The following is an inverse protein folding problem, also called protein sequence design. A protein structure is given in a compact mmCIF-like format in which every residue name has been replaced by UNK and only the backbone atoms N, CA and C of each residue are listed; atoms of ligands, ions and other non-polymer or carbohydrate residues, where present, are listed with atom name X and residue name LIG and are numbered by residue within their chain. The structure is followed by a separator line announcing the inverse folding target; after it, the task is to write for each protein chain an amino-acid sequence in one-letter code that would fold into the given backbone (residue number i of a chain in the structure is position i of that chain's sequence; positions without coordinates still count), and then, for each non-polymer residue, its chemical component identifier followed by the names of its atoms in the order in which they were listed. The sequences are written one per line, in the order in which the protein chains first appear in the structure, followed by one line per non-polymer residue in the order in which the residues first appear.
data_IF_179727540270
#
_entry.id   IF_179727540270
#
_cell.length_a   1.000
_cell.length_b   1.000
_cell.length_c   1.000
_cell.angle_alpha   90.00
_cell.angle_beta   90.00
_cell.angle_gamma   90.00
#
_symmetry.space_group_name_H-M   'P 1'
#
loop_
_entity.id
_entity.type
_entity.pdbx_description
1 polymer ?
#
# COMPACT_ATOMS: atom_id res chain seq x y z
N UNK A 1 9.90 9.55 62.11
CA UNK A 1 8.67 8.84 61.58
C UNK A 1 9.17 7.82 59.96
N UNK A 2 9.65 6.87 60.33
CA UNK A 2 9.53 6.04 58.79
C UNK A 2 8.23 5.87 58.30
N UNK A 3 8.49 6.52 56.96
CA UNK A 3 7.11 6.61 56.42
C UNK A 3 7.12 5.01 55.78
N UNK A 4 5.39 4.26 55.98
CA UNK A 4 5.46 2.95 55.89
C UNK A 4 6.06 3.09 54.30
N UNK A 5 7.01 2.43 53.42
CA UNK A 5 7.10 1.59 52.02
C UNK A 5 5.69 1.13 51.53
N UNK A 6 5.50 2.07 50.26
CA UNK A 6 3.98 1.85 49.77
C UNK A 6 4.03 0.00 49.45
N UNK A 7 3.04 -0.29 50.30
CA UNK A 7 3.10 -2.04 50.16
C UNK A 7 2.75 -2.18 48.49
N UNK A 8 3.78 -2.69 47.90
CA UNK A 8 4.04 -3.09 46.23
C UNK A 8 2.41 -4.21 46.61
N UNK A 9 1.06 -4.12 45.68
CA UNK A 9 0.39 -4.93 45.72
C UNK A 9 0.95 -6.00 45.23
N UNK A 10 -0.18 -6.87 45.91
CA UNK A 10 0.06 -8.60 46.00
C UNK A 10 -0.22 -8.94 44.25
N UNK A 11 1.14 -8.56 43.06
CA UNK A 11 1.33 -8.67 41.82
C UNK A 11 1.24 -10.19 41.30
N UNK A 12 0.11 -10.64 40.97
CA UNK A 12 0.84 -12.45 40.34
C UNK A 12 1.58 -12.30 39.63
N UNK A 13 2.65 -13.00 39.50
CA UNK A 13 3.87 -13.26 38.91
C UNK A 13 4.14 -13.35 37.56
N UNK A 14 2.73 -13.47 36.81
CA UNK A 14 2.12 -13.77 35.33
C UNK A 14 2.03 -12.38 34.76
N UNK A 15 1.73 -11.63 35.52
CA UNK A 15 1.62 -10.57 35.26
C UNK A 15 3.00 -9.51 34.86
N UNK A 16 3.78 -9.70 35.70
CA UNK A 16 5.53 -9.16 35.72
C UNK A 16 6.01 -10.28 34.51
N UNK A 17 5.32 -11.16 33.66
CA UNK A 17 6.20 -12.27 32.76
C UNK A 17 5.56 -11.51 31.23
N UNK A 18 4.12 -10.31 31.50
CA UNK A 18 3.84 -10.50 30.48
C UNK A 18 3.95 -8.80 30.58
N UNK A 19 4.14 -8.33 31.25
CA UNK A 19 4.81 -6.69 31.04
C UNK A 19 6.60 -7.09 30.73
N UNK A 20 7.12 -8.00 30.56
CA UNK A 20 8.12 -8.84 29.88
C UNK A 20 8.46 -8.34 28.48
N UNK A 21 7.15 -9.16 28.11
CA UNK A 21 6.85 -9.21 26.66
C UNK A 21 7.09 -8.14 25.63
N UNK A 22 8.17 -8.56 24.53
CA UNK A 22 8.28 -7.36 23.34
C UNK A 22 6.97 -6.64 23.00
N UNK A 23 5.66 -7.76 22.86
CA UNK A 23 4.78 -6.92 22.71
C UNK A 23 4.04 -5.83 23.69
N UNK A 24 4.79 -5.85 24.69
CA UNK A 24 4.68 -4.20 25.75
C UNK A 24 5.49 -3.14 24.84
N UNK A 25 5.87 -3.13 24.23
CA UNK A 25 6.57 -2.20 23.36
C UNK A 25 6.06 -1.59 22.52
N UNK A 26 4.99 -2.25 21.93
CA UNK A 26 4.40 -1.82 20.69
C UNK A 26 2.83 -0.63 21.18
N UNK A 27 2.91 0.26 21.05
CA UNK A 27 1.43 1.37 21.12
C UNK A 27 0.43 0.84 20.39
N UNK A 28 -0.73 1.08 21.13
CA UNK A 28 -2.31 0.77 20.28
C UNK A 28 -3.05 2.08 20.34
N UNK A 29 -3.78 2.28 19.72
CA UNK A 29 -4.49 3.54 19.79
C UNK A 29 -5.71 3.02 19.82
N UNK A 30 -6.24 4.10 20.76
CA UNK A 30 -7.68 4.03 21.41
C UNK A 30 -8.96 3.40 19.94
N UNK A 31 -9.65 3.12 20.28
CA UNK A 31 -10.78 3.20 18.94
C UNK A 31 -11.17 4.82 18.79
N UNK A 32 -11.23 5.58 17.80
CA UNK A 32 -11.74 6.81 17.45
C UNK A 32 -12.01 6.99 16.28
N UNK A 33 -13.42 5.97 15.84
CA UNK A 33 -13.52 5.80 14.39
C UNK A 33 -14.51 7.44 13.91
N UNK A 34 -15.08 8.46 14.69
CA UNK A 34 -15.21 9.54 14.88
C UNK A 34 -13.89 10.46 13.90
N UNK A 35 -13.18 10.16 14.23
CA UNK A 35 -11.86 11.30 13.92
C UNK A 35 -11.03 10.12 13.05
N UNK A 36 -11.49 9.22 12.55
CA UNK A 36 -10.58 8.35 11.32
C UNK A 36 -9.68 7.75 11.73
N UNK A 37 -9.77 7.43 13.01
CA UNK A 37 -8.84 6.46 13.92
C UNK A 37 -9.99 4.77 13.50
N UNK A 38 -9.78 4.16 12.28
CA UNK A 38 -10.94 3.35 11.81
C UNK A 38 -10.23 2.66 10.79
N UNK A 39 -9.33 1.55 10.87
CA UNK A 39 -8.92 0.72 9.90
C UNK A 39 -10.31 0.34 8.66
N UNK A 40 -11.23 0.01 8.66
CA UNK A 40 -12.22 -0.29 7.89
C UNK A 40 -13.35 0.01 8.42
N UNK A 41 -14.71 0.95 7.03
CA UNK A 41 -16.39 1.09 7.60
C UNK A 41 -15.75 2.26 8.35
N UNK A 42 -15.14 3.34 8.61
CA UNK A 42 -15.46 4.52 9.08
C UNK A 42 -16.03 5.47 9.08
N UNK A 43 -16.73 6.20 10.22
CA UNK A 43 -17.72 6.64 10.95
C UNK A 43 -18.08 8.03 9.67
N UNK A 44 -16.96 8.30 9.20
CA UNK A 44 -17.06 9.79 7.65
C UNK A 44 -16.65 8.81 6.59
N UNK A 45 -16.91 7.29 6.75
CA UNK A 45 -16.53 7.05 4.74
C UNK A 45 -17.83 7.05 4.37
N UNK A 46 -17.80 7.82 3.31
CA UNK A 46 -18.84 7.47 2.25
C UNK A 46 -19.65 6.68 2.03
N UNK A 47 -21.05 6.75 1.76
CA UNK A 47 -21.79 5.81 1.20
C UNK A 47 -21.41 5.27 -0.29
N UNK A 48 -21.21 3.66 -0.44
CA UNK A 48 -21.28 3.68 -2.18
C UNK A 48 -22.53 4.55 -2.58
N UNK A 49 -21.86 5.02 -3.80
CA UNK A 49 -23.36 5.57 -4.92
C UNK A 49 -22.39 6.14 -6.23
N UNK A 50 -23.42 6.05 -7.42
CA UNK A 50 -22.96 6.49 -8.58
C UNK A 50 -24.02 7.42 -9.09
N UNK A 51 -24.15 8.58 -9.95
CA UNK A 51 -25.25 8.99 -10.54
C UNK A 51 -24.89 9.35 -11.94
N UNK A 52 -25.08 8.91 -13.32
CA UNK A 52 -24.66 9.13 -14.49
C UNK A 52 -25.50 10.29 -15.38
N UNK A 53 -25.47 11.07 -16.09
CA UNK A 53 -25.93 11.94 -17.01
C UNK A 53 -25.26 12.35 -17.90
N UNK A 54 -25.45 12.43 -19.34
CA UNK A 54 -24.39 12.59 -20.68
C UNK A 54 -23.38 11.93 -20.81
N UNK A 55 -23.24 10.98 -20.08
CA UNK A 55 -21.89 9.88 -20.35
C UNK A 55 -21.06 10.18 -19.54
N UNK A 56 -21.28 11.07 -18.04
CA UNK A 56 -20.69 11.93 -17.55
C UNK A 56 -20.99 11.47 -16.43
N UNK A 57 -19.94 10.63 -15.43
CA UNK A 57 -20.06 10.85 -14.02
C UNK A 57 -20.37 12.05 -13.44
N UNK A 58 -21.47 12.14 -12.43
CA UNK A 58 -22.23 13.93 -12.13
C UNK A 58 -22.16 13.46 -10.30
N UNK A 59 -22.13 11.94 -9.79
CA UNK A 59 -21.64 11.54 -8.62
C UNK A 59 -21.32 10.39 -8.14
N UNK A 60 -20.63 10.61 -7.33
CA UNK A 60 -19.40 9.23 -6.56
C UNK A 60 -19.29 9.28 -5.61
N UNK A 61 -19.80 7.98 -4.71
CA UNK A 61 -19.55 7.96 -3.42
C UNK A 61 -20.30 9.23 -2.73
N UNK A 62 -21.25 9.29 -3.28
CA UNK A 62 -22.48 10.25 -2.36
C UNK A 62 -21.78 12.31 -2.66
N UNK A 63 -20.78 12.11 -3.39
CA UNK A 63 -20.12 13.55 -3.47
C UNK A 63 -20.44 13.84 -5.37
N UNK A 64 -21.23 15.25 -4.98
CA UNK A 64 -21.53 15.64 -6.19
C UNK A 64 -20.60 16.24 -7.14
N UNK A 65 -20.18 16.48 -8.85
CA UNK A 65 -19.39 16.23 -9.09
C UNK A 65 -18.46 17.97 -9.09
N UNK A 66 -19.77 18.96 -8.72
CA UNK A 66 -19.79 20.17 -7.91
C UNK A 66 -18.64 20.19 -6.67
N UNK A 67 -18.63 19.50 -6.02
CA UNK A 67 -17.56 19.28 -4.52
C UNK A 67 -16.52 18.05 -5.24
N UNK A 68 -16.32 17.70 -6.09
CA UNK A 68 -14.91 16.66 -6.51
C UNK A 68 -13.56 17.69 -5.90
N UNK A 69 -12.64 17.00 -5.35
CA UNK A 69 -12.07 17.11 -5.22
C UNK A 69 -11.05 16.96 -6.32
N UNK A 70 -9.68 16.94 -6.95
CA UNK A 70 -8.82 16.91 -7.38
C UNK A 70 -8.61 14.77 -7.71
N UNK A 71 -9.16 14.46 -6.55
CA UNK A 71 -8.48 12.97 -6.65
C UNK A 71 -9.96 12.20 -7.03
N UNK A 72 -11.11 12.73 -6.57
CA UNK A 72 -12.51 12.34 -7.34
C UNK A 72 -12.78 12.48 -8.71
N UNK A 73 -12.39 13.50 -8.80
CA UNK A 73 -12.29 14.28 -10.34
C UNK A 73 -11.27 13.52 -11.08
N UNK A 74 -10.18 12.87 -10.62
CA UNK A 74 -9.68 12.38 -11.58
C UNK A 74 -10.19 10.90 -11.63
N UNK A 75 -10.71 10.14 -10.69
CA UNK A 75 -11.29 8.89 -10.73
C UNK A 75 -12.58 8.75 -11.46
N UNK A 76 -13.16 9.88 -11.68
CA UNK A 76 -14.32 9.51 -12.25
C UNK A 76 -14.20 9.92 -13.80
N UNK A 77 -12.79 10.33 -14.12
CA UNK A 77 -13.17 10.47 -15.75
C UNK A 77 -11.81 9.53 -16.08
N UNK A 78 -11.13 9.09 -15.24
CA UNK A 78 -9.96 7.97 -15.94
C UNK A 78 -10.24 6.57 -15.45
N UNK A 79 -10.75 6.46 -14.21
CA UNK A 79 -10.98 5.07 -13.48
C UNK A 79 -12.08 4.50 -14.54
N UNK A 80 -13.16 4.94 -14.03
CA UNK A 80 -14.77 4.32 -14.05
C UNK A 80 -15.07 4.52 -15.28
N UNK A 81 -15.55 3.38 -15.97
CA UNK A 81 -16.23 2.97 -17.26
C UNK A 81 -17.79 3.37 -17.33
N UNK A 82 -18.21 4.25 -17.67
CA UNK A 82 -19.81 5.02 -17.80
C UNK A 82 -20.58 3.71 -18.60
N UNK A 83 -20.23 3.47 -19.25
CA UNK A 83 -20.98 2.02 -20.03
C UNK A 83 -21.25 0.88 -19.22
N UNK A 84 -20.50 0.67 -18.12
CA UNK A 84 -20.91 -0.29 -16.94
C UNK A 84 -20.59 -0.24 -15.71
N UNK A 85 -20.31 0.96 -15.48
CA UNK A 85 -20.70 1.31 -13.79
C UNK A 85 -22.01 1.48 -13.40
N UNK A 86 -23.07 1.63 -13.57
CA UNK A 86 -24.14 1.38 -13.49
C UNK A 86 -24.44 0.06 -12.89
N UNK A 87 -24.01 -0.84 -14.11
CA UNK A 87 -24.89 -2.22 -13.86
C UNK A 87 -24.17 -3.09 -12.57
N UNK A 88 -22.42 -2.71 -12.46
CA UNK A 88 -21.92 -3.06 -11.59
C UNK A 88 -22.04 -2.84 -10.15
N UNK A 89 -22.46 -1.45 -10.11
CA UNK A 89 -22.51 -0.67 -8.72
C UNK A 89 -24.10 -0.86 -8.71
N UNK A 90 -24.90 -2.23 -9.15
CA UNK A 90 -26.23 -2.27 -8.92
C UNK A 90 -25.94 -3.63 -8.31
N UNK A 91 -24.90 -4.43 -8.35
CA UNK A 91 -24.60 -5.25 -7.36
C UNK A 91 -24.36 -5.38 -5.94
N UNK A 92 -25.26 -6.25 -5.46
CA UNK A 92 -24.87 -5.98 -3.60
C UNK A 92 -23.41 -6.51 -3.33
N UNK A 93 -22.95 -5.57 -2.31
CA UNK A 93 -21.77 -5.90 -1.79
C UNK A 93 -21.18 -7.37 -1.55
N UNK A 94 -22.56 -7.83 -0.63
CA UNK A 94 -22.10 -8.94 -0.11
C UNK A 94 -22.41 -10.28 -0.99
N UNK A 95 -22.63 -10.00 -2.53
CA UNK A 95 -22.68 -11.13 -3.34
C UNK A 95 -20.95 -11.22 -3.94
N UNK A 96 -20.61 -9.55 -4.55
CA UNK A 96 -19.52 -9.54 -4.71
C UNK A 96 -18.24 -10.57 -4.09
N UNK A 97 -18.49 -10.19 -2.95
CA UNK A 97 -17.69 -10.35 -1.47
C UNK A 97 -17.08 -12.08 -1.36
N UNK A 98 -18.65 -12.35 -1.74
CA UNK A 98 -18.72 -14.15 -2.06
C UNK A 98 -18.04 -14.51 -3.03
N UNK A 99 -18.48 -13.85 -4.24
CA UNK A 99 -17.27 -14.00 -5.44
C UNK A 99 -16.13 -14.32 -5.57
N UNK A 100 -15.45 -13.47 -4.93
CA UNK A 100 -14.10 -13.16 -4.65
C UNK A 100 -13.50 -14.53 -3.94
N UNK A 101 -14.20 -15.27 -3.16
CA UNK A 101 -14.13 -16.39 -2.41
C UNK A 101 -14.46 -17.61 -3.29
N UNK A 102 -15.44 -17.32 -4.44
CA UNK A 102 -15.60 -18.83 -5.46
C UNK A 102 -14.20 -19.05 -6.28
N UNK A 103 -14.22 -19.91 -6.13
CA UNK A 103 -13.27 -20.97 -6.75
C UNK A 103 -13.59 -21.18 -8.64
N UNK A 104 -14.94 -20.72 -8.66
CA UNK A 104 -15.49 -21.08 -10.15
C UNK A 104 -15.97 -19.55 -10.86
N UNK A 105 -15.41 -19.05 -9.89
CA UNK A 105 -15.86 -17.24 -11.09
C UNK A 105 -14.16 -17.28 -11.29
N UNK A 106 -13.62 -17.38 -12.94
CA UNK A 106 -12.67 -16.81 -12.93
C UNK A 106 -12.23 -15.07 -12.51
N UNK A 107 -10.84 -15.19 -12.25
CA UNK A 107 -9.70 -13.69 -12.19
C UNK A 107 -10.85 -12.79 -13.27
N UNK A 108 -10.25 -12.88 -14.15
CA UNK A 108 -11.29 -12.25 -15.39
C UNK A 108 -12.04 -11.24 -15.56
N UNK A 109 -13.87 -12.07 -14.49
CA UNK A 109 -14.69 -11.87 -14.61
C UNK A 109 -14.53 -10.91 -13.15
N UNK A 110 -13.86 -11.26 -12.34
CA UNK A 110 -13.42 -10.37 -10.96
C UNK A 110 -13.04 -8.76 -10.87
N UNK A 111 -12.01 -9.08 -12.29
CA UNK A 111 -11.17 -7.50 -12.61
C UNK A 111 -12.34 -6.90 -13.59
N UNK A 112 -13.29 -7.40 -13.96
CA UNK A 112 -13.86 -6.15 -14.87
C UNK A 112 -14.44 -6.11 -14.28
N UNK A 113 -15.61 -6.27 -12.86
CA UNK A 113 -16.29 -5.91 -11.55
C UNK A 113 -15.30 -5.27 -11.23
N UNK A 114 -14.65 -5.01 -10.67
CA UNK A 114 -13.48 -3.71 -9.88
C UNK A 114 -13.74 -2.76 -10.82
N UNK A 115 -12.97 -2.86 -11.95
CA UNK A 115 -13.19 -1.56 -12.80
C UNK A 115 -14.06 -0.77 -12.94
N UNK A 116 -15.86 -1.51 -12.47
CA UNK A 116 -16.98 -0.84 -12.56
C UNK A 116 -17.14 -0.32 -11.12
N UNK A 117 -16.30 -0.71 -9.76
CA UNK A 117 -16.84 -0.18 -9.02
C UNK A 117 -16.00 1.39 -7.92
N UNK A 118 -16.66 1.92 -7.56
CA UNK A 118 -16.01 2.85 -6.98
C UNK A 118 -15.22 2.12 -5.52
N UNK A 119 -14.47 3.44 -5.12
CA UNK A 119 -13.52 3.59 -4.13
C UNK A 119 -14.14 3.25 -3.29
N UNK A 120 -15.58 3.50 -2.86
CA UNK A 120 -16.51 3.45 -1.00
C UNK A 120 -16.88 2.12 -1.36
N UNK A 121 -17.24 1.34 -2.85
CA UNK A 121 -17.88 0.07 -3.29
C UNK A 121 -16.71 -0.47 -3.06
N UNK A 122 -15.53 -0.44 -3.27
CA UNK A 122 -14.65 -1.61 -3.40
C UNK A 122 -14.17 -1.43 -2.24
N UNK A 123 -13.89 -1.10 -1.13
CA UNK A 123 -13.65 -0.98 0.50
C UNK A 123 -15.32 -1.43 1.17
N UNK A 124 -16.01 -1.17 1.21
CA UNK A 124 -17.34 -2.29 1.10
C UNK A 124 -16.83 -3.92 1.14
N UNK A 125 -16.54 -3.92 -0.15
CA UNK A 125 -16.92 -5.48 -0.73
C UNK A 125 -15.60 -5.91 0.40
N UNK A 126 -14.34 -5.75 0.16
CA UNK A 126 -13.33 -6.41 1.14
C UNK A 126 -13.46 -6.26 2.96
N UNK A 127 -13.94 -5.82 2.96
CA UNK A 127 -14.17 -5.10 4.62
C UNK A 127 -15.33 -6.56 5.19
N UNK A 128 -16.06 -7.42 4.23
CA UNK A 128 -16.72 -8.39 4.99
C UNK A 128 -16.03 -9.99 4.83
N UNK A 129 -14.72 -9.64 4.15
CA UNK A 129 -13.99 -10.55 4.06
C UNK A 129 -13.28 -10.97 5.28
N UNK A 130 -12.83 -12.18 6.30
CA UNK A 130 -12.10 -12.46 6.85
C UNK A 130 -10.76 -12.54 6.73
N UNK A 131 -9.48 -12.43 7.72
CA UNK A 131 -8.29 -12.33 6.92
C UNK A 131 -7.83 -13.86 6.51
N UNK A 132 -8.76 -14.89 6.43
CA UNK A 132 -8.79 -16.24 5.84
C UNK A 132 -9.01 -16.00 4.10
N UNK A 133 -10.29 -15.56 4.22
CA UNK A 133 -10.92 -14.95 2.73
C UNK A 133 -10.47 -14.49 1.59
N UNK A 134 -9.61 -12.97 2.64
CA UNK A 134 -8.71 -12.15 1.97
C UNK A 134 -7.78 -12.76 1.50
N UNK A 135 -6.87 -13.94 2.42
CA UNK A 135 -5.53 -14.19 1.89
C UNK A 135 -5.94 -15.20 0.67
N UNK A 136 -7.26 -15.87 0.73
CA UNK A 136 -7.50 -16.96 -0.44
C UNK A 136 -7.63 -15.88 -1.89
N UNK A 137 -8.49 -15.12 -1.45
CA UNK A 137 -9.04 -14.09 -3.05
C UNK A 137 -7.50 -14.05 -3.45
N UNK A 138 -6.75 -13.25 -2.62
CA UNK A 138 -5.60 -12.88 -3.49
C UNK A 138 -4.94 -13.64 -3.94
N UNK A 139 -4.71 -15.03 -3.22
CA UNK A 139 -3.62 -15.90 -3.95
C UNK A 139 -4.20 -16.24 -5.40
N UNK A 140 -5.96 -16.10 -5.61
CA UNK A 140 -6.72 -16.20 -7.24
C UNK A 140 -6.48 -14.81 -7.78
N UNK A 141 -6.31 -13.78 -7.15
CA UNK A 141 -6.32 -12.67 -7.82
C UNK A 141 -4.74 -11.93 -8.27
N UNK A 142 -3.98 -12.01 -7.36
CA UNK A 142 -2.45 -11.75 -7.97
C UNK A 142 -2.08 -12.08 -9.64
N UNK A 143 -1.55 -11.12 -9.93
CA UNK A 143 -1.74 -11.00 -11.46
C UNK A 143 -0.09 -11.92 -12.11
N UNK A 144 0.95 -12.04 -11.13
CA UNK A 144 1.99 -13.07 -11.59
C UNK A 144 1.58 -14.44 -10.85
N UNK A 145 2.13 -15.67 -11.85
CA UNK A 145 1.73 -17.03 -11.27
C UNK A 145 2.55 -17.34 -10.23
N UNK A 146 3.94 -16.74 -10.46
CA UNK A 146 5.46 -16.84 -9.53
C UNK A 146 5.44 -16.53 -8.86
N UNK A 147 5.50 -15.86 -7.68
CA UNK A 147 5.72 -14.73 -5.73
C UNK A 147 6.88 -14.58 -6.76
N UNK A 148 6.89 -13.14 -6.06
CA UNK A 148 8.65 -12.39 -5.88
C UNK A 148 8.83 -11.96 -4.71
N UNK A 149 10.21 -11.56 -4.65
CA UNK A 149 10.01 -10.75 -3.16
C UNK A 149 11.47 -9.87 -3.72
N UNK A 150 11.35 -8.59 -3.07
CA UNK A 150 12.06 -7.81 -3.11
C UNK A 150 13.07 -7.47 -1.13
N UNK A 151 13.97 -6.86 -1.78
CA UNK A 151 15.39 -6.89 -0.42
C UNK A 151 15.83 -5.14 -0.41
N UNK A 152 15.23 -4.62 0.88
CA UNK A 152 16.46 -3.52 0.80
C UNK A 152 18.06 -3.76 1.22
N UNK A 153 18.44 -2.79 0.36
CA UNK A 153 19.90 -2.73 0.69
C UNK A 153 20.20 -1.59 1.02
N UNK A 154 20.57 -1.29 2.10
CA UNK A 154 21.00 0.15 2.57
C UNK A 154 21.67 -0.22 4.03
N UNK A 155 22.17 1.01 4.56
CA UNK A 155 23.45 1.23 5.72
C UNK A 155 23.21 2.47 6.20
N UNK A 156 23.52 2.33 7.51
CA UNK A 156 23.06 3.69 8.20
C UNK A 156 24.45 4.96 7.71
N UNK A 157 25.34 4.77 7.06
CA UNK A 157 26.22 5.29 6.52
C UNK A 157 26.18 6.00 4.60
N UNK A 158 25.69 5.29 4.58
CA UNK A 158 25.13 5.39 3.04
C UNK A 158 26.86 4.90 2.69
N UNK A 159 27.38 3.71 2.26
CA UNK A 159 28.82 3.80 2.31
C UNK A 159 28.53 2.37 0.94
N UNK A 160 29.06 2.68 0.27
CA UNK A 160 28.87 2.32 -1.34
C UNK A 160 29.85 1.03 -1.38
N UNK A 161 30.65 1.02 -0.35
CA UNK A 161 31.31 -0.58 -0.61
C UNK A 161 30.18 -1.72 -0.12
N UNK A 162 30.08 -1.03 1.26
CA UNK A 162 28.74 -2.00 1.70
C UNK A 162 27.76 -2.42 0.88
N UNK A 163 27.38 -1.27 0.79
CA UNK A 163 25.96 -1.53 -0.44
C UNK A 163 25.99 -2.41 -1.78
N UNK A 164 27.34 -2.19 -2.25
CA UNK A 164 27.94 -2.97 -3.65
C UNK A 164 28.03 -4.75 -2.84
N UNK A 165 28.27 -4.86 -1.88
CA UNK A 165 28.81 -6.09 -0.95
C UNK A 165 27.36 -6.89 -1.09
N UNK A 166 26.68 -5.69 -0.39
CA UNK A 166 24.87 -6.24 0.17
C UNK A 166 23.95 -6.36 -0.54
N UNK A 167 24.02 -5.81 -1.42
CA UNK A 167 23.42 -6.13 -3.02
C UNK A 167 23.61 -7.24 -3.85
N UNK A 168 24.78 -7.71 -3.96
CA UNK A 168 25.36 -8.79 -4.47
C UNK A 168 24.79 -9.94 -3.47
N UNK A 169 24.70 -10.22 -2.28
CA UNK A 169 24.31 -10.66 -1.67
C UNK A 169 23.00 -11.28 -1.46
N UNK A 170 22.37 -10.16 -1.56
CA UNK A 170 20.53 -10.33 -1.24
C UNK A 170 20.43 -10.42 -2.45
N UNK A 171 21.26 -10.80 -4.00
CA UNK A 171 20.76 -10.94 -5.56
C UNK A 171 20.92 -12.74 -4.79
N UNK A 172 22.13 -12.76 -4.99
CA UNK A 172 22.64 -14.10 -4.94
C UNK A 172 21.59 -14.99 -3.55
N UNK A 173 20.72 -14.25 -3.01
CA UNK A 173 19.71 -15.19 -2.08
C UNK A 173 18.13 -15.38 -2.73
N UNK A 174 18.28 -14.72 -3.58
CA UNK A 174 17.29 -14.34 -4.59
C UNK A 174 15.91 -13.73 -4.55
N UNK A 175 16.32 -12.40 -4.13
CA UNK A 175 15.73 -11.18 -4.36
C UNK A 175 15.63 -11.27 -5.71
N UNK A 176 14.69 -11.01 -6.41
CA UNK A 176 13.96 -10.58 -7.77
C UNK A 176 14.11 -8.52 -8.04
N UNK A 177 13.62 -8.38 -7.23
CA UNK A 177 13.97 -6.70 -6.89
C UNK A 177 14.83 -6.29 -5.68
N UNK A 178 15.69 -5.55 -6.03
CA UNK A 178 16.63 -4.81 -4.90
C UNK A 178 16.20 -3.47 -4.24
N UNK A 179 16.11 -2.67 -3.51
CA UNK A 179 15.82 -1.32 -3.01
C UNK A 179 17.07 -0.33 -2.38
N UNK A 180 17.11 0.63 -2.52
CA UNK A 180 18.32 1.36 -1.75
C UNK A 180 17.69 2.88 -1.38
N UNK A 181 18.03 3.56 -0.37
CA UNK A 181 17.50 4.81 -0.35
C UNK A 181 19.17 5.59 0.71
N UNK A 182 18.73 6.31 0.82
CA UNK A 182 19.96 7.32 1.46
C UNK A 182 19.51 7.90 2.75
N UNK A 183 20.28 7.76 3.86
CA UNK A 183 20.81 8.69 5.20
C UNK A 183 20.66 10.46 4.72
N UNK A 184 21.63 10.49 3.63
CA UNK A 184 21.90 11.64 3.59
C UNK A 184 21.79 11.83 2.00
N UNK A 185 20.83 12.87 1.49
CA UNK A 185 20.28 13.21 0.12
C UNK A 185 21.19 13.14 -0.50
N UNK A 186 22.42 13.96 -1.05
CA UNK A 186 23.23 14.17 -2.13
C UNK A 186 23.97 12.82 -1.95
N UNK A 187 24.20 11.86 -1.54
CA UNK A 187 24.72 10.13 -1.46
C UNK A 187 23.67 9.23 -2.60
N UNK A 188 23.04 9.82 -3.01
CA UNK A 188 22.15 9.07 -3.34
C UNK A 188 22.32 8.43 -5.14
N UNK A 189 22.77 9.21 -6.03
CA UNK A 189 23.95 9.13 -6.88
C UNK A 189 25.11 7.76 -6.80
N UNK A 190 25.80 8.12 -5.71
CA UNK A 190 26.70 6.95 -4.67
C UNK A 190 25.62 5.65 -4.38
N UNK A 191 24.70 5.93 -3.90
CA UNK A 191 24.06 4.42 -3.74
C UNK A 191 22.99 3.78 -4.80
N UNK A 192 22.95 4.95 -5.88
CA UNK A 192 22.02 4.17 -7.05
C UNK A 192 23.56 3.06 -7.70
N UNK A 193 24.69 4.03 -7.78
CA UNK A 193 25.75 3.51 -8.55
C UNK A 193 26.10 1.81 -7.92
N UNK A 194 26.24 2.27 -6.63
CA UNK A 194 26.71 1.15 -5.85
C UNK A 194 26.17 -0.02 -5.46
N UNK A 195 24.24 -0.02 -5.87
CA UNK A 195 23.46 -1.00 -6.06
C UNK A 195 23.41 -1.45 -7.39
N UNK A 196 24.13 -0.58 -8.46
CA UNK A 196 23.95 -1.15 -9.83
C UNK A 196 24.68 -1.79 -10.27
N UNK A 197 26.14 -2.10 -9.49
CA UNK A 197 27.06 -3.20 -9.56
C UNK A 197 27.14 -3.54 -8.75
N UNK A 198 26.50 -4.12 -7.65
CA UNK A 198 25.90 -5.07 -6.63
C UNK A 198 25.38 -5.96 -7.34
N UNK A 199 24.00 -5.48 -8.09
CA UNK A 199 22.97 -6.18 -8.37
C UNK A 199 23.53 -6.92 -9.63
N UNK A 200 24.04 -6.33 -10.87
CA UNK A 200 25.02 -6.82 -11.74
C UNK A 200 25.58 -7.99 -11.50
N UNK A 201 26.86 -8.13 -10.54
CA UNK A 201 27.34 -9.14 -10.19
C UNK A 201 26.81 -9.89 -9.36
N UNK A 202 25.67 -9.75 -8.64
CA UNK A 202 25.43 -10.80 -7.73
C UNK A 202 24.52 -11.96 -8.92
N UNK A 203 23.64 -11.11 -9.80
CA UNK A 203 22.98 -12.13 -10.69
C UNK A 203 22.43 -10.75 -12.17
N UNK A 204 22.74 -11.15 -12.94
CA UNK A 204 22.09 -10.37 -14.46
C UNK A 204 20.56 -10.56 -14.29
N UNK A 205 20.30 -9.36 -14.52
CA UNK A 205 18.65 -9.26 -14.72
C UNK A 205 17.78 -8.83 -13.63
N UNK A 206 18.45 -9.04 -12.42
CA UNK A 206 17.63 -8.46 -11.44
C UNK A 206 17.22 -6.94 -11.24
N UNK A 207 16.18 -6.72 -10.90
CA UNK A 207 15.74 -5.07 -10.80
C UNK A 207 16.33 -4.73 -9.58
N UNK A 208 16.25 -3.26 -10.26
CA UNK A 208 17.20 -2.38 -8.73
C UNK A 208 16.56 -0.68 -8.90
N UNK A 209 16.02 -0.45 -7.64
CA UNK A 209 15.71 1.46 -8.01
C UNK A 209 16.85 2.12 -6.37
N UNK A 210 16.84 3.08 -6.32
CA UNK A 210 16.77 4.38 -5.53
C UNK A 210 16.11 5.50 -5.04
N UNK A 211 15.42 4.72 -4.29
CA UNK A 211 14.33 6.03 -3.69
C UNK A 211 14.38 7.05 -2.87
N UNK A 212 14.11 7.97 -3.62
CA UNK A 212 14.47 9.44 -3.46
C UNK A 212 13.39 10.31 -3.70
N UNK A 213 13.71 11.29 -3.69
CA UNK A 213 13.10 12.78 -3.92
C UNK A 213 12.83 12.29 -5.61
N UNK A 214 11.23 12.52 -6.23
CA UNK A 214 10.99 12.21 -7.39
C UNK A 214 11.69 12.32 -8.32
N UNK A 215 11.85 14.02 -8.48
CA UNK A 215 12.73 14.47 -9.62
C UNK A 215 13.69 14.26 -9.94
N UNK A 216 14.61 13.73 -8.41
CA UNK A 216 15.91 12.91 -8.32
C UNK A 216 16.28 11.68 -8.75
N UNK A 217 15.17 11.22 -8.33
CA UNK A 217 15.06 9.75 -8.49
C UNK A 217 14.74 9.38 -9.96
N UNK A 218 13.98 9.94 -10.54
CA UNK A 218 13.82 10.37 -12.52
C UNK A 218 14.85 10.51 -12.90
N UNK A 219 15.74 11.26 -12.64
CA UNK A 219 16.99 12.23 -13.00
C UNK A 219 17.99 10.28 -12.74
N UNK A 220 18.32 9.80 -11.83
CA UNK A 220 18.93 8.38 -12.01
C UNK A 220 18.44 7.53 -12.39
N UNK A 221 16.88 7.35 -13.26
CA UNK A 221 16.57 6.51 -14.15
C UNK A 221 17.12 6.97 -15.32
N UNK A 222 17.06 8.05 -15.76
CA UNK A 222 17.02 8.86 -17.22
C UNK A 222 18.83 8.20 -17.52
N UNK A 223 19.66 8.38 -16.16
CA UNK A 223 21.10 8.53 -16.56
C UNK A 223 21.09 6.92 -16.50
N UNK A 224 20.71 5.76 -16.37
CA UNK A 224 20.66 4.49 -16.77
C UNK A 224 21.32 4.05 -14.88
N UNK A 225 21.34 4.50 -14.04
CA UNK A 225 21.68 4.13 -12.29
C UNK A 225 20.45 3.52 -11.46
N UNK A 226 19.05 3.29 -12.42
CA UNK A 226 18.38 2.21 -12.04
C UNK A 226 17.45 1.86 -12.61
N UNK A 227 16.69 0.20 -12.86
CA UNK A 227 16.04 -0.38 -13.70
C UNK A 227 14.87 -0.25 -13.62
N UNK A 228 14.00 0.76 -12.64
CA UNK A 228 13.05 0.42 -12.09
C UNK A 228 12.46 1.75 -11.15
N UNK A 229 11.75 2.21 -11.22
CA UNK A 229 10.66 3.19 -9.60
C UNK A 229 9.71 2.37 -8.78
N UNK A 230 9.82 2.46 -7.58
CA UNK A 230 8.42 2.36 -6.97
C UNK A 230 7.84 3.16 -6.07
N UNK A 231 8.48 3.93 -5.32
CA UNK A 231 8.12 4.89 -4.36
C UNK A 231 7.93 6.29 -5.15
N UNK A 232 6.88 6.07 -6.30
CA UNK A 232 6.23 7.18 -6.70
C UNK A 232 5.06 7.14 -6.26
N UNK A 233 4.98 8.21 -5.10
CA UNK A 233 4.07 8.04 -4.31
C UNK A 233 2.58 8.81 -4.78
N UNK A 234 1.47 8.02 -3.87
CA UNK A 234 0.22 8.30 -4.40
C UNK A 234 -0.82 8.75 -2.81
N UNK A 235 -1.57 9.38 -2.96
CA UNK A 235 -1.97 9.58 -1.43
C UNK A 235 -3.82 10.03 -1.78
N UNK A 236 -4.63 9.58 -0.72
CA UNK A 236 -6.00 9.67 -0.82
C UNK A 236 -6.92 10.77 -0.40
N UNK A 237 -6.43 11.83 -0.13
CA UNK A 237 -6.68 13.74 -0.08
C UNK A 237 -5.81 14.12 -0.23
N UNK A 238 -6.65 15.57 -1.24
CA UNK A 238 -5.74 16.39 -1.49
C UNK A 238 -4.64 17.25 -1.10
N UNK A 239 -4.85 17.62 0.54
CA UNK A 239 -4.06 17.48 0.89
C UNK A 239 -2.74 16.91 1.46
N UNK A 240 -2.82 15.80 1.28
CA UNK A 240 -1.57 14.87 1.33
C UNK A 240 -1.06 14.86 0.31
N UNK A 241 -1.89 15.16 -0.96
CA UNK A 241 -1.03 14.61 -2.13
C UNK A 241 -0.16 16.06 -1.92
N UNK A 242 -0.67 17.36 -1.60
CA UNK A 242 -0.15 18.77 -2.06
C UNK A 242 1.35 18.53 -1.17
N UNK A 243 1.06 18.38 0.04
CA UNK A 243 2.11 17.81 1.12
C UNK A 243 3.16 16.79 0.44
N UNK A 244 3.11 16.17 0.01
CA UNK A 244 3.83 15.30 -0.86
C UNK A 244 4.05 15.62 -2.36
N UNK A 245 4.00 17.14 -2.45
CA UNK A 245 4.19 17.78 -3.47
C UNK A 245 4.00 17.30 -5.33
N UNK A 246 2.81 16.65 -5.13
CA UNK A 246 2.34 16.66 -6.06
C UNK A 246 0.85 16.34 -6.65
N UNK A 247 0.12 16.02 -7.54
CA UNK A 247 -0.79 16.06 -7.46
C UNK A 247 -1.61 14.25 -8.47
N UNK A 248 -2.55 14.38 -9.04
CA UNK A 248 -2.45 13.12 -9.18
C UNK A 248 -2.44 13.14 -11.28
N UNK A 249 -2.61 14.44 -11.76
CA UNK A 249 -1.87 14.72 -13.05
C UNK A 249 -0.21 14.71 -13.16
N UNK A 250 0.19 15.34 -12.57
CA UNK A 250 1.93 15.45 -12.41
C UNK A 250 2.32 13.66 -11.68
N UNK A 251 1.82 12.98 -11.41
CA UNK A 251 2.07 12.13 -11.00
C UNK A 251 1.83 10.84 -12.39
N UNK A 252 0.38 10.38 -12.93
CA UNK A 252 0.54 10.03 -14.32
C UNK A 252 1.35 11.08 -15.48
N UNK A 253 1.41 11.99 -15.60
CA UNK A 253 2.98 12.71 -16.22
C UNK A 253 4.01 11.77 -15.78
N UNK A 254 4.27 11.61 -14.57
CA UNK A 254 5.72 11.07 -14.42
C UNK A 254 6.04 9.42 -14.33
N UNK A 255 4.76 8.84 -13.84
CA UNK A 255 4.57 7.51 -14.63
C UNK A 255 4.83 7.28 -16.28
N UNK A 256 4.25 8.30 -16.96
CA UNK A 256 4.27 8.54 -18.53
C UNK A 256 5.91 8.61 -18.93
N UNK A 257 6.59 9.79 -17.85
CA UNK A 257 7.94 9.70 -18.07
C UNK A 257 9.06 8.60 -17.51
N UNK A 258 8.38 7.59 -16.83
CA UNK A 258 9.26 6.36 -16.92
C UNK A 258 9.20 5.76 -17.36
N UNK A 259 8.13 5.44 -18.54
CA UNK A 259 7.39 4.60 -19.67
C UNK A 259 7.91 4.89 -20.70
N UNK A 260 8.13 6.03 -21.08
CA UNK A 260 8.85 7.01 -22.50
C UNK A 260 10.01 6.69 -22.04
N UNK A 261 10.77 5.93 -21.32
CA UNK A 261 12.46 6.04 -21.29
C UNK A 261 12.36 4.30 -21.40
N UNK A 262 11.60 3.74 -21.05
CA UNK A 262 11.05 1.89 -21.01
C UNK A 262 12.00 1.87 -19.63
N UNK A 263 11.49 2.60 -18.48
CA UNK A 263 12.14 1.83 -17.23
C UNK A 263 11.00 1.69 -16.89
N UNK A 264 10.46 0.41 -15.76
CA UNK A 264 9.67 -0.11 -15.16
C UNK A 264 9.03 0.64 -14.12
N UNK A 265 8.03 0.88 -13.84
CA UNK A 265 7.64 1.33 -12.49
C UNK A 265 6.33 1.27 -12.21
N UNK A 266 6.14 1.15 -10.72
CA UNK A 266 5.01 1.22 -9.69
C UNK A 266 4.51 2.57 -9.05
N UNK A 267 3.74 2.43 -8.92
CA UNK A 267 3.02 3.49 -7.71
C UNK A 267 3.39 2.97 -6.14
N UNK A 268 3.40 4.03 -5.33
CA UNK A 268 3.46 3.90 -3.63
C UNK A 268 2.66 4.22 -3.32
N UNK A 269 1.40 3.50 -2.52
CA UNK A 269 0.26 4.00 -1.38
C UNK A 269 0.47 3.45 -0.20
N UNK A 270 -0.11 3.27 0.63
CA UNK A 270 -0.53 2.33 2.20
C UNK A 270 -1.21 3.40 2.85
N UNK A 271 -2.13 2.68 4.00
CA UNK A 271 -2.63 2.57 4.88
C UNK A 271 -1.94 3.78 6.12
N UNK A 272 -2.57 4.52 6.43
CA UNK A 272 -2.12 5.34 7.64
C UNK A 272 -0.97 5.99 6.52
N UNK A 273 -0.69 6.88 5.69
CA UNK A 273 -0.25 7.68 5.40
C UNK A 273 -0.97 9.13 5.45
N UNK A 274 -2.34 9.63 4.83
CA UNK A 274 -2.90 10.43 5.28
C UNK A 274 -3.02 10.53 6.82
N UNK A 275 -3.25 9.42 7.80
CA UNK A 275 -3.17 9.72 9.40
C UNK A 275 -1.80 10.48 9.82
N UNK A 276 -0.80 9.68 9.38
CA UNK A 276 0.83 10.35 9.85
C UNK A 276 1.04 12.06 8.83
N UNK A 277 0.09 12.26 8.00
CA UNK A 277 0.68 13.52 8.04
C UNK A 277 -0.39 14.35 8.28
N UNK A 278 -1.60 14.15 9.02
CA UNK A 278 -2.70 15.31 9.41
C UNK A 278 -3.88 15.45 8.77
N UNK A 279 -3.85 14.58 7.42
CA UNK A 279 -5.03 15.02 6.56
C UNK A 279 -6.26 13.83 5.84
N UNK A 280 -6.34 13.22 6.96
CA UNK A 280 -6.98 11.63 6.86
C UNK A 280 -8.93 12.00 6.64
N UNK A 281 -9.24 13.56 6.74
CA UNK A 281 -10.51 13.85 6.75
C UNK A 281 -11.68 13.10 7.23
N UNK A 282 -10.96 12.41 8.55
CA UNK A 282 -11.62 11.68 9.74
C UNK A 282 -12.19 10.47 8.86
N UNK A 283 -11.65 9.75 7.77
CA UNK A 283 -12.25 8.34 7.08
C UNK A 283 -11.21 7.32 7.06
N UNK A 284 -11.78 6.23 7.19
CA UNK A 284 -11.02 4.95 7.48
C UNK A 284 -9.72 4.97 6.31
N UNK A 285 -8.98 4.37 6.75
CA UNK A 285 -7.68 3.64 5.92
C UNK A 285 -8.03 3.25 4.60
N UNK A 286 -8.55 1.86 4.92
CA UNK A 286 -9.04 1.76 3.37
C UNK A 286 -9.64 2.28 2.75
N UNK A 287 -10.50 3.33 2.75
CA UNK A 287 -11.31 4.26 2.06
C UNK A 287 -10.26 4.77 1.09
N UNK A 288 -9.46 5.71 2.09
CA UNK A 288 -8.43 6.47 1.62
C UNK A 288 -7.66 5.72 0.51
N UNK A 289 -7.09 4.90 0.96
CA UNK A 289 -6.39 3.32 0.20
C UNK A 289 -7.15 3.10 -1.05
N UNK A 290 -8.43 2.67 -1.50
CA UNK A 290 -8.81 2.26 -2.05
C UNK A 290 -9.22 3.55 -3.15
N UNK A 291 -9.09 5.22 -2.43
CA UNK A 291 -9.32 6.24 -3.40
C UNK A 291 -7.49 5.77 -4.61
N UNK A 292 -6.61 5.64 -3.21
CA UNK A 292 -5.23 5.68 -4.05
C UNK A 292 -5.28 4.13 -5.14
N UNK A 293 -6.11 3.67 -5.16
CA UNK A 293 -5.45 2.41 -6.12
C UNK A 293 -6.38 2.47 -6.89
N UNK A 294 -7.69 3.25 -6.98
CA UNK A 294 -8.10 3.67 -8.46
C UNK A 294 -7.59 4.62 -9.51
N UNK A 295 -6.69 5.65 -8.55
CA UNK A 295 -6.06 6.61 -9.17
C UNK A 295 -4.81 5.93 -10.34
N UNK A 296 -4.30 5.04 -9.25
CA UNK A 296 -3.16 4.62 -9.93
C UNK A 296 -3.41 3.67 -10.55
N UNK A 297 -4.54 3.05 -10.36
CA UNK A 297 -5.37 2.42 -12.41
C UNK A 297 -5.29 2.97 -13.28
N UNK A 298 -6.00 4.42 -13.22
CA UNK A 298 -6.53 5.56 -14.13
C UNK A 298 -4.99 6.06 -14.46
N UNK A 299 -4.02 5.77 -13.56
CA UNK A 299 -2.89 6.19 -14.63
C UNK A 299 -1.72 5.79 -15.53
N UNK A 300 -2.70 4.71 -15.22
CA UNK A 300 -2.11 3.19 -16.28
C UNK A 300 -1.00 2.96 -15.84
N UNK A 301 -0.60 3.24 -14.27
CA UNK A 301 0.29 2.11 -13.67
C UNK A 301 0.56 0.51 -13.49
N UNK A 302 1.04 0.27 -13.90
CA UNK A 302 1.44 -1.49 -14.06
C UNK A 302 1.14 -2.34 -12.50
N UNK A 303 1.50 -1.71 -11.59
CA UNK A 303 1.47 -2.15 -9.89
C UNK A 303 1.59 -0.81 -9.45
N UNK A 304 1.53 -1.22 -8.17
CA UNK A 304 1.37 -0.49 -6.53
C UNK A 304 2.48 -1.03 -5.40
N UNK A 305 2.92 -0.40 -4.66
CA UNK A 305 3.48 -0.98 -3.80
C UNK A 305 2.24 -0.38 -2.56
N UNK A 306 2.54 -1.57 -1.60
CA UNK A 306 0.79 -1.13 -0.99
C UNK A 306 1.10 -1.94 0.62
N UNK A 307 -0.40 -2.12 1.30
CA UNK A 307 0.57 -2.89 2.97
C UNK A 307 0.89 -1.70 3.92
N UNK A 308 0.17 -0.50 3.44
CA UNK A 308 0.38 0.22 4.80
C UNK A 308 2.39 0.91 4.47
N UNK A 309 3.37 0.06 4.26
CA UNK A 309 4.46 0.67 4.01
C UNK A 309 4.97 1.43 4.88
N UNK A 310 5.33 2.81 5.24
CA UNK A 310 5.38 3.61 6.31
C UNK A 310 4.76 3.73 7.54
N UNK A 311 3.48 3.41 7.05
CA UNK A 311 1.79 3.52 7.14
C UNK A 311 1.51 2.28 8.06
N UNK A 312 2.41 1.37 7.96
CA UNK A 312 2.06 0.04 8.72
C UNK A 312 2.32 0.09 10.32
N UNK A 313 2.87 0.34 10.76
CA UNK A 313 3.05 0.46 12.10
C UNK A 313 1.88 0.98 12.91
N UNK A 314 1.52 2.18 11.90
CA UNK A 314 0.22 3.02 12.58
C UNK A 314 -0.95 2.14 12.56
N UNK A 315 -1.08 1.81 10.63
CA UNK A 315 -2.35 0.92 10.89
C UNK A 315 -2.12 -0.62 11.61
N UNK A 316 -1.21 -0.92 11.74
CA UNK A 316 -1.44 -1.84 13.01
C UNK A 316 -1.43 -1.23 14.85
N UNK A 317 -1.13 0.04 14.50
CA UNK A 317 -2.00 0.71 15.96
C UNK A 317 -3.81 0.60 16.21
N UNK A 318 -4.20 0.26 15.41
CA UNK A 318 -5.19 0.59 15.47
C UNK A 318 -6.11 -0.94 15.07
N UNK A 319 -7.47 -1.07 15.75
CA UNK A 319 -8.25 -2.67 15.97
C UNK A 319 -8.79 -2.91 14.17
N UNK A 320 -8.13 -4.35 14.00
CA UNK A 320 -8.53 -4.42 12.77
C UNK A 320 -7.74 -4.05 11.64
N UNK A 321 -6.11 -3.35 12.08
CA UNK A 321 -5.44 -2.55 11.03
C UNK A 321 -4.30 -3.61 10.01
N UNK A 322 -3.99 -4.68 10.93
CA UNK A 322 -3.63 -5.73 9.99
C UNK A 322 -4.32 -6.04 9.40
N UNK A 323 -5.66 -6.70 8.97
CA UNK A 323 -6.62 -7.28 8.56
C UNK A 323 -6.59 -6.15 7.04
N UNK A 324 -6.67 -4.53 7.69
CA UNK A 324 -6.73 -3.58 6.61
C UNK A 324 -5.89 -3.87 5.64
N UNK A 325 -4.53 -3.92 5.98
CA UNK A 325 -3.12 -4.40 5.18
C UNK A 325 -3.62 -5.09 4.44
N UNK A 326 -4.14 -6.38 4.81
CA UNK A 326 -4.50 -7.63 3.96
C UNK A 326 -5.14 -7.30 2.33
N UNK A 327 -6.71 -6.21 2.98
CA UNK A 327 -7.56 -6.06 2.50
C UNK A 327 -7.14 -4.94 1.30
N UNK A 328 -6.32 -3.96 1.69
CA UNK A 328 -6.03 -2.89 0.76
C UNK A 328 -4.78 -3.51 -0.50
N UNK A 329 -4.17 -4.87 0.02
CA UNK A 329 -3.32 -5.61 -1.39
C UNK A 329 -4.02 -6.54 -2.26
N UNK A 330 -5.53 -6.87 -1.28
CA UNK A 330 -6.05 -7.76 -1.99
C UNK A 330 -7.15 -6.52 -3.11
N UNK A 331 -7.53 -5.30 -2.83
CA UNK A 331 -7.49 -4.56 -3.52
C UNK A 331 -6.89 -3.77 -5.35
N UNK A 332 -5.76 -4.05 -4.92
CA UNK A 332 -4.79 -3.59 -5.60
C UNK A 332 -4.68 -4.84 -6.82
N UNK A 333 -5.03 -6.03 -6.67
CA UNK A 333 -4.58 -7.51 -7.92
C UNK A 333 -6.27 -7.44 -7.84
N UNK A 334 -7.01 -7.02 -6.88
CA UNK A 334 -8.34 -7.41 -7.43
C UNK A 334 -8.51 -5.96 -8.67
N UNK A 335 -8.11 -4.93 -8.64
CA UNK A 335 -7.86 -4.01 -9.75
C UNK A 335 -6.82 -3.96 -10.80
N UNK A 336 -5.95 -5.27 -10.80
CA UNK A 336 -5.39 -5.75 -11.97
C UNK A 336 -4.00 -5.27 -12.09
N UNK A 337 -3.43 -4.77 -10.80
CA UNK A 337 -1.86 -3.90 -10.92
C UNK A 337 -1.22 -4.90 -9.99
N UNK A 338 -0.10 -5.28 -10.61
CA UNK A 338 0.58 -5.85 -9.52
C UNK A 338 1.53 -5.14 -8.24
N UNK A 339 1.18 -6.58 -7.62
CA UNK A 339 1.07 -5.70 -5.85
C UNK A 339 2.36 -6.33 -4.91
N UNK A 340 3.25 -5.26 -4.95
CA UNK A 340 4.33 -5.39 -4.12
C UNK A 340 3.78 -5.13 -2.35
N UNK A 341 3.55 -6.33 -1.79
CA UNK A 341 2.23 -6.20 -0.53
C UNK A 341 3.28 -5.99 0.47
N UNK A 342 4.26 -4.95 0.71
CA UNK A 342 4.76 -4.28 1.71
C UNK A 342 5.15 -5.69 2.66
N UNK A 343 5.12 -5.51 3.92
CA UNK A 343 6.11 -6.08 4.81
C UNK A 343 7.42 -5.86 4.81
N UNK A 344 7.72 -4.72 4.50
CA UNK A 344 9.10 -4.08 4.36
C UNK A 344 9.52 -3.09 5.68
N UNK A 345 8.32 -2.28 6.29
CA UNK A 345 8.48 -1.64 7.56
C UNK A 345 7.81 -2.87 8.79
N UNK A 346 8.92 -2.48 9.80
CA UNK A 346 8.83 -2.71 11.25
C UNK A 346 7.58 -2.47 12.18
N UNK A 347 6.30 -3.27 11.76
CA UNK A 347 5.28 -2.72 12.68
C UNK A 347 4.86 -3.60 13.99
N UNK A 348 6.02 -3.95 14.57
CA UNK A 348 5.69 -4.68 16.01
C UNK A 348 7.22 -5.34 16.30
N UNK A 349 7.08 -5.16 17.93
CA UNK A 349 8.53 -5.70 18.41
C UNK A 349 8.04 -7.08 19.06
N UNK A 350 6.77 -7.71 19.00
CA UNK A 350 6.37 -9.05 18.87
C UNK A 350 6.91 -9.61 17.16
N UNK A 351 7.70 -10.90 17.39
CA UNK A 351 7.92 -12.09 16.61
C UNK A 351 6.68 -12.34 15.99
N UNK A 352 5.92 -12.98 17.10
CA UNK A 352 4.55 -13.42 16.88
C UNK A 352 3.77 -12.89 16.37
N UNK A 353 3.74 -11.32 16.31
CA UNK A 353 2.60 -10.38 15.65
C UNK A 353 3.51 -10.01 14.27
N UNK A 354 4.88 -10.06 14.21
CA UNK A 354 5.12 -9.90 12.78
C UNK A 354 5.05 -10.93 11.56
N UNK A 355 5.06 -12.52 12.65
CA UNK A 355 4.83 -13.37 11.51
C UNK A 355 3.45 -13.81 11.24
N UNK A 356 2.29 -12.83 12.42
CA UNK A 356 0.74 -13.26 11.77
C UNK A 356 0.93 -11.97 10.72
N UNK A 357 1.43 -11.20 10.08
CA UNK A 357 1.30 -10.68 9.35
C UNK A 357 1.60 -10.62 7.66
N UNK A 358 2.60 -11.67 8.04
CA UNK A 358 3.44 -11.75 7.05
C UNK A 358 3.16 -13.31 6.28
N UNK A 359 2.44 -14.27 7.26
CA UNK A 359 1.85 -15.63 7.06
C UNK A 359 1.36 -15.45 5.42
N UNK A 360 -0.14 -14.82 5.97
CA UNK A 360 -1.05 -14.67 4.39
C UNK A 360 -0.14 -14.77 2.84
N UNK A 361 1.19 -14.09 3.02
CA UNK A 361 1.74 -14.06 1.65
C UNK A 361 2.89 -14.86 1.82
N UNK A 362 3.05 -15.47 2.64
CA UNK A 362 4.46 -16.83 2.35
C UNK A 362 3.34 -17.77 2.19
N UNK A 363 2.21 -17.80 2.23
CA UNK A 363 1.09 -19.32 2.11
C UNK A 363 0.49 -18.88 0.45
N UNK A 364 -0.18 -17.48 0.61
CA UNK A 364 -0.90 -17.45 -0.53
C UNK A 364 -0.12 -17.03 -2.04
N UNK A 365 1.31 -16.23 -1.84
CA UNK A 365 2.11 -15.65 -2.27
C UNK A 365 1.67 -14.29 -3.09
N UNK A 366 2.79 -13.29 -3.35
CA UNK A 366 2.43 -11.72 -3.76
C UNK A 366 3.33 -11.64 -5.11
N UNK A 367 3.03 -11.16 -5.84
CA UNK A 367 3.68 -10.30 -7.24
C UNK A 367 4.99 -9.84 -6.12
#
# INVERSE_FOLDING_TARGET
MDQPTPQKPNRWRRFSQWDERPLRLDNFAVDDPENGFSAMNGANDPQPGIEVEDGRIVVMDGVAVADFDMIDMFIARHHLNVDTVVETMGLPAAEIARMLVDMNVPRTELVKLAHGLTPARLAEVVAQLTAMELSFAYSKMRARKTPGNQGHVTNAKDDPLQLVADAATAVAFGFDEIETTMRVSRNAWSNALACCVGAAVGRWGTLFQCSSEEAEELQIGMAGFSSYAETVSVYGTEKAFIDGDDTPWSKAFLTSAYASRGIKMRCTSGAGAELLMGFHEKKSLLYLEARCLCMQRAMGAQGTQNGGIDGAPLAASIAGGVRELMAENLLAVWLDLECASGNDARSSESEIRIGAKILPYLISGSD
#
